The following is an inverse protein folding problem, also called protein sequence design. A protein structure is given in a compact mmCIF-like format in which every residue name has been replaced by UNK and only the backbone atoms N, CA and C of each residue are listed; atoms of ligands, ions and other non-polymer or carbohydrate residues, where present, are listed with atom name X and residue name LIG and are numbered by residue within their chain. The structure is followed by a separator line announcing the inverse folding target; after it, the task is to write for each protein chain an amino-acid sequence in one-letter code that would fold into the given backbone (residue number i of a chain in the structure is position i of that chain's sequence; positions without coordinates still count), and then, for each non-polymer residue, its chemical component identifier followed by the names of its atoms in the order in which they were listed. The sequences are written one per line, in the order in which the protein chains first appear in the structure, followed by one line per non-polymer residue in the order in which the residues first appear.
data_IF_655083003955
#
_entry.id   IF_655083003955
#
_cell.length_a   1.000
_cell.length_b   1.000
_cell.length_c   1.000
_cell.angle_alpha   90.00
_cell.angle_beta   90.00
_cell.angle_gamma   90.00
#
_symmetry.space_group_name_H-M   'P 1'
#
loop_
_entity.id
_entity.type
_entity.pdbx_description
1 polymer ?
#
# COMPACT_ATOMS: atom_id res chain seq x y z
N UNK A 1 20.66 20.30 0.96
CA UNK A 1 19.19 20.34 -0.21
C UNK A 1 19.32 19.04 -0.84
N UNK A 2 19.88 17.64 -0.42
CA UNK A 2 20.20 16.32 -1.47
C UNK A 2 19.51 15.55 -0.85
N UNK A 3 18.25 15.42 0.37
CA UNK A 3 18.01 14.41 0.74
C UNK A 3 16.84 13.75 -0.39
N UNK A 4 16.21 14.55 -0.82
CA UNK A 4 14.62 15.01 -1.76
C UNK A 4 15.03 13.69 -3.03
N UNK A 5 16.01 13.29 -3.57
CA UNK A 5 16.05 12.81 -4.49
C UNK A 5 16.49 11.33 -4.53
N UNK A 6 17.29 10.61 -3.63
CA UNK A 6 17.63 9.59 -2.94
C UNK A 6 16.15 8.52 -2.29
N UNK A 7 15.43 9.67 -1.50
CA UNK A 7 14.01 9.01 -0.83
C UNK A 7 13.17 8.76 -1.97
N UNK A 8 13.22 9.77 -2.82
CA UNK A 8 11.90 9.87 -4.19
C UNK A 8 12.68 8.15 -4.80
N UNK A 9 13.46 7.86 -5.24
CA UNK A 9 14.10 6.46 -5.56
C UNK A 9 13.94 5.02 -4.71
N UNK A 10 13.80 5.49 -3.62
CA UNK A 10 13.76 4.35 -2.72
C UNK A 10 12.26 4.38 -2.75
N UNK A 11 11.39 4.98 -2.76
CA UNK A 11 10.14 4.93 -2.97
C UNK A 11 9.35 4.20 -4.01
N UNK A 12 9.74 4.73 -5.24
CA UNK A 12 9.40 4.42 -6.76
C UNK A 12 9.62 2.47 -6.61
N UNK A 13 11.18 2.57 -6.25
CA UNK A 13 11.34 1.31 -5.95
C UNK A 13 10.78 0.05 -5.08
N UNK A 14 10.15 0.53 -4.47
CA UNK A 14 9.61 0.15 -3.34
C UNK A 14 8.31 -0.42 -4.04
N UNK A 15 8.02 0.20 -4.92
CA UNK A 15 5.91 0.41 -5.25
C UNK A 15 6.50 -0.44 -6.65
N UNK A 16 7.51 -0.45 -7.30
CA UNK A 16 8.08 -1.64 -8.46
C UNK A 16 8.01 -2.43 -8.13
N UNK A 17 8.74 -2.80 -6.37
CA UNK A 17 8.93 -4.51 -6.50
C UNK A 17 7.21 -5.06 -5.84
N UNK A 18 6.66 -4.02 -5.30
CA UNK A 18 5.15 -4.50 -4.72
C UNK A 18 4.85 -5.18 -5.92
N UNK A 19 4.22 -4.09 -6.75
CA UNK A 19 3.72 -4.83 -8.24
C UNK A 19 4.18 -6.01 -8.75
N UNK A 20 5.54 -6.05 -9.06
CA UNK A 20 6.07 -7.00 -9.47
C UNK A 20 6.24 -8.55 -8.21
N UNK A 21 6.39 -8.21 -7.26
CA UNK A 21 5.90 -9.31 -6.43
C UNK A 21 4.35 -10.06 -6.33
N UNK A 22 2.93 -9.54 -6.47
CA UNK A 22 1.97 -9.68 -5.86
C UNK A 22 1.81 -10.30 -7.81
N UNK A 23 2.35 -9.71 -8.34
CA UNK A 23 1.95 -10.54 -10.12
C UNK A 23 2.98 -11.63 -10.25
N UNK A 24 3.99 -12.12 -9.47
CA UNK A 24 4.76 -13.17 -10.00
C UNK A 24 3.74 -14.10 -9.05
N UNK A 25 3.13 -13.89 -7.76
CA UNK A 25 2.25 -14.77 -7.24
C UNK A 25 1.09 -15.18 -7.79
N UNK A 26 0.22 -14.34 -8.64
CA UNK A 26 -0.89 -14.83 -8.91
C UNK A 26 -0.65 -15.18 -10.43
N UNK A 27 0.36 -14.99 -11.21
CA UNK A 27 1.09 -15.79 -12.49
C UNK A 27 1.24 -17.07 -11.83
N UNK A 28 1.74 -17.30 -11.02
CA UNK A 28 1.80 -18.91 -10.57
C UNK A 28 1.22 -19.89 -9.77
N UNK A 29 -0.38 -19.13 -9.58
CA UNK A 29 -1.80 -19.68 -9.11
C UNK A 29 -2.35 -20.44 -10.31
N UNK A 30 -1.85 -19.88 -11.50
CA UNK A 30 -2.86 -20.56 -12.77
C UNK A 30 -3.94 -20.03 -12.93
N UNK A 31 -4.61 -19.34 -11.93
CA UNK A 31 -6.07 -18.69 -12.12
C UNK A 31 -6.03 -17.51 -12.79
N UNK A 32 -6.07 -17.09 -14.39
CA UNK A 32 -6.20 -16.39 -15.23
C UNK A 32 -7.07 -15.19 -14.30
N UNK A 33 -8.59 -15.82 -13.64
CA UNK A 33 -9.41 -14.53 -13.09
C UNK A 33 -8.66 -14.18 -12.12
N UNK A 34 -8.21 -14.65 -11.45
CA UNK A 34 -7.87 -14.02 -9.90
C UNK A 34 -7.03 -12.92 -10.39
N UNK A 35 -5.45 -12.55 -11.40
CA UNK A 35 -4.96 -11.98 -11.94
C UNK A 35 -5.89 -10.47 -12.05
N UNK A 36 -6.72 -10.85 -13.31
CA UNK A 36 -8.13 -10.15 -13.19
C UNK A 36 -8.18 -9.04 -12.39
N UNK A 37 -8.95 -9.55 -11.58
CA UNK A 37 -9.36 -9.54 -10.02
C UNK A 37 -9.11 -8.19 -9.19
N UNK A 38 -7.38 -8.74 -9.26
CA UNK A 38 -6.74 -7.55 -8.53
C UNK A 38 -6.42 -6.91 -9.83
N UNK A 39 -5.87 -6.95 -10.68
CA UNK A 39 -6.00 -5.55 -12.03
C UNK A 39 -6.20 -4.71 -11.80
N UNK A 40 -7.77 -4.73 -11.67
CA UNK A 40 -9.37 -4.26 -11.56
C UNK A 40 -9.07 -3.53 -9.88
N UNK A 41 -9.02 -3.95 -9.27
CA UNK A 41 -8.74 -3.56 -7.17
C UNK A 41 -7.02 -3.04 -7.28
N UNK A 42 -6.50 -3.16 -8.50
CA UNK A 42 -5.21 -2.44 -8.49
C UNK A 42 -4.63 -0.26 -7.71
N UNK A 43 -5.73 0.07 -8.00
CA UNK A 43 -5.84 1.31 -7.68
C UNK A 43 -6.22 1.55 -6.53
N UNK A 44 -7.20 0.75 -5.85
CA UNK A 44 -7.41 0.49 -4.32
C UNK A 44 -6.44 -0.07 -3.49
N UNK A 45 -5.49 -0.75 -3.95
CA UNK A 45 -4.88 -1.98 -2.90
C UNK A 45 -2.97 -1.21 -3.23
N UNK A 46 -3.28 -0.18 -4.10
CA UNK A 46 -1.62 0.96 -4.32
C UNK A 46 -1.85 1.95 -3.92
N UNK A 47 -3.17 2.83 -3.83
CA UNK A 47 -3.54 3.77 -2.96
C UNK A 47 -2.87 4.21 -1.76
N UNK A 48 -2.84 3.33 -1.06
CA UNK A 48 -2.16 3.91 0.82
C UNK A 48 -0.84 3.72 0.58
N UNK A 49 -0.20 3.08 -0.30
CA UNK A 49 1.36 2.70 -0.64
C UNK A 49 2.04 4.73 -1.20
N UNK A 50 0.93 5.67 -1.75
CA UNK A 50 1.63 6.79 -1.99
C UNK A 50 1.64 7.74 -1.06
N UNK A 51 1.34 7.31 -0.14
CA UNK A 51 1.38 8.44 1.39
C UNK A 51 2.06 8.32 2.11
N UNK A 52 2.79 9.66 2.27
CA UNK A 52 3.88 9.84 2.72
C UNK A 52 4.95 9.69 3.72
N UNK A 53 4.19 9.60 4.92
CA UNK A 53 4.84 9.90 6.51
C UNK A 53 5.73 9.20 6.62
N UNK A 54 5.62 7.46 6.07
CA UNK A 54 6.76 6.56 7.24
C UNK A 54 6.46 5.34 6.08
N UNK A 55 7.18 5.20 5.15
CA UNK A 55 7.57 4.06 4.29
C UNK A 55 8.50 3.36 4.99
N UNK A 56 7.93 2.00 5.93
CA UNK A 56 8.94 1.14 6.41
C UNK A 56 8.72 0.13 5.38
N UNK A 57 9.79 0.58 4.62
CA UNK A 57 10.53 -0.53 3.54
C UNK A 57 10.91 -2.06 3.71
N UNK A 58 11.95 -1.95 4.62
CA UNK A 58 12.43 -3.15 5.22
C UNK A 58 11.04 -3.77 5.61
N UNK A 59 10.03 -3.45 6.60
CA UNK A 59 9.02 -4.04 7.69
C UNK A 59 8.11 -4.96 6.03
N UNK A 60 8.15 -4.23 4.91
CA UNK A 60 7.12 -4.42 3.86
C UNK A 60 7.90 -5.58 3.40
N UNK A 61 9.67 -5.55 3.05
CA UNK A 61 10.29 -6.48 2.05
C UNK A 61 10.52 -7.39 3.11
N UNK A 62 10.59 -7.69 4.50
CA UNK A 62 10.63 -8.57 5.38
C UNK A 62 8.84 -9.60 5.25
N UNK A 63 8.26 -8.87 5.34
CA UNK A 63 6.58 -9.61 5.24
C UNK A 63 6.20 -10.16 3.81
N UNK A 64 7.12 -9.44 2.37
CA UNK A 64 7.40 -10.07 0.95
C UNK A 64 8.12 -11.70 1.51
N UNK A 65 9.58 -11.29 2.04
CA UNK A 65 10.14 -13.11 2.47
C UNK A 65 9.51 -13.65 3.07
N UNK A 66 8.81 -13.22 4.14
CA UNK A 66 7.80 -14.79 4.72
C UNK A 66 7.04 -15.00 3.61
N UNK A 67 6.06 -14.19 3.18
CA UNK A 67 5.21 -15.14 2.03
C UNK A 67 6.38 -15.77 1.20
N UNK A 68 7.06 -15.42 0.29
CA UNK A 68 7.89 -16.15 -0.48
C UNK A 68 8.20 -17.19 0.21
N UNK A 69 8.80 -17.46 1.13
CA UNK A 69 9.27 -18.38 2.11
C UNK A 69 8.16 -19.39 2.76
N UNK A 70 7.05 -19.25 2.88
CA UNK A 70 5.99 -19.95 2.94
C UNK A 70 5.15 -20.85 1.64
N UNK A 71 5.39 -19.53 0.32
CA UNK A 71 5.23 -20.42 -0.79
C UNK A 71 5.68 -21.73 -1.49
N UNK A 72 7.88 -21.15 -1.14
CA UNK A 72 8.67 -21.78 -1.93
C UNK A 72 8.58 -23.04 -0.72
N UNK A 73 8.29 -23.33 0.40
CA UNK A 73 7.51 -24.71 1.03
C UNK A 73 6.77 -25.05 1.19
N UNK A 74 5.62 -25.20 -0.29
CA UNK A 74 4.40 -25.42 -0.18
C UNK A 74 3.38 -25.02 1.16
N UNK A 75 3.39 -24.48 1.50
CA UNK A 75 2.84 -23.92 2.76
C UNK A 75 1.56 -23.00 2.66
N UNK A 76 0.36 -24.02 2.03
CA UNK A 76 -0.78 -22.94 1.60
C UNK A 76 -1.65 -22.12 2.72
N UNK A 77 -1.47 -22.60 3.97
CA UNK A 77 -2.27 -21.57 5.23
C UNK A 77 -1.03 -20.94 5.92
N UNK A 78 0.04 -20.91 5.83
CA UNK A 78 1.02 -19.80 6.65
C UNK A 78 1.32 -19.18 5.09
N UNK A 79 0.99 -19.15 3.97
CA UNK A 79 1.03 -18.22 2.55
C UNK A 79 -0.02 -17.27 2.44
N UNK A 80 -1.06 -18.04 2.81
CA UNK A 80 -2.29 -17.24 3.34
C UNK A 80 -2.49 -16.02 3.88
N UNK A 81 -1.73 -17.10 5.49
CA UNK A 81 -1.86 -16.23 6.80
C UNK A 81 -0.73 -14.65 7.01
N UNK A 82 0.36 -14.96 6.09
CA UNK A 82 1.51 -14.34 5.93
C UNK A 82 1.05 -12.86 4.74
N UNK A 83 -0.03 -13.53 3.73
CA UNK A 83 -0.39 -12.61 2.93
C UNK A 83 -1.49 -11.86 3.70
N UNK A 84 -2.49 -12.04 4.34
CA UNK A 84 -3.66 -11.49 5.02
C UNK A 84 -3.33 -10.34 6.11
N UNK A 85 -1.69 -10.90 6.22
CA UNK A 85 -1.22 -9.94 7.78
C UNK A 85 -0.55 -8.74 6.74
N UNK A 86 0.28 -9.11 6.00
CA UNK A 86 0.70 -7.43 4.92
C UNK A 86 -0.12 -6.96 4.67
N UNK A 87 -1.43 -7.41 4.17
CA UNK A 87 -2.42 -6.28 3.83
C UNK A 87 -3.29 -5.75 4.79
N UNK A 88 -3.26 -6.29 6.03
CA UNK A 88 -3.28 -5.47 6.64
C UNK A 88 -2.46 -4.33 7.50
N UNK A 89 -1.54 -4.95 7.74
CA UNK A 89 -0.46 -3.79 7.81
C UNK A 89 -0.54 -2.74 7.28
N UNK A 90 -0.32 -3.20 6.31
CA UNK A 90 -0.15 -1.85 4.78
C UNK A 90 -1.35 -0.48 5.00
N UNK A 91 -2.63 -1.51 4.88
CA UNK A 91 -3.75 -0.69 5.70
C UNK A 91 -3.71 0.25 7.09
N UNK A 92 -3.30 -0.71 7.82
CA UNK A 92 -2.83 -0.06 9.33
C UNK A 92 -2.19 1.23 8.98
N UNK A 93 -1.06 1.18 8.30
CA UNK A 93 0.10 1.90 8.29
C UNK A 93 0.02 3.11 7.45
N UNK A 94 -1.39 3.11 6.34
CA UNK A 94 -2.24 4.13 6.10
C UNK A 94 -2.83 4.47 7.08
N UNK A 95 -4.01 4.13 7.13
CA UNK A 95 -4.91 4.71 8.45
C UNK A 95 -4.06 5.95 9.47
N UNK A 96 -2.69 5.42 9.82
CA UNK A 96 -2.07 5.97 10.78
C UNK A 96 -1.79 7.46 10.07
N UNK A 97 -1.18 7.57 8.78
CA UNK A 97 -0.80 8.31 8.03
C UNK A 97 -2.01 9.60 7.96
N UNK A 98 -3.18 8.72 7.52
CA UNK A 98 -4.51 9.65 7.15
C UNK A 98 -4.66 10.68 8.26
N UNK A 99 -4.63 9.41 9.81
CA UNK A 99 -5.14 10.15 10.73
C UNK A 99 -3.83 10.83 11.69
N UNK A 100 -3.21 11.00 11.58
CA UNK A 100 -1.85 12.58 11.44
C UNK A 100 -1.91 13.34 10.30
N UNK A 101 -2.83 13.28 9.24
CA UNK A 101 -2.68 14.29 8.29
C UNK A 101 -3.50 15.03 8.72
N UNK A 102 -4.72 14.04 9.41
CA UNK A 102 -6.28 14.85 9.94
C UNK A 102 -5.99 16.12 10.84
N UNK A 103 -4.88 15.32 12.50
CA UNK A 103 -4.87 15.87 13.04
C UNK A 103 -3.73 17.71 13.01
N UNK A 104 -2.77 17.22 11.64
CA UNK A 104 -2.42 18.51 11.41
C UNK A 104 -2.69 19.53 10.70
N UNK A 105 -4.09 19.79 10.10
CA UNK A 105 -5.06 20.78 9.51
C UNK A 105 -5.20 21.27 10.86
N UNK A 106 -5.51 22.73 11.03
CA UNK A 106 -6.23 23.48 11.81
C UNK A 106 -7.77 23.44 11.14
N UNK A 107 -8.67 23.21 11.70
CA UNK A 107 -10.03 22.86 11.07
C UNK A 107 -11.08 24.40 11.48
N UNK A 108 -9.98 25.03 11.84
CA UNK A 108 -10.61 26.62 12.41
C UNK A 108 -10.50 27.82 11.55
N UNK A 109 -10.89 27.21 10.27
CA UNK A 109 -11.01 28.43 9.12
C UNK A 109 -12.24 28.03 7.93
N UNK A 110 -12.93 26.86 8.40
CA UNK A 110 -14.14 26.45 7.36
C UNK A 110 -15.96 27.16 7.82
N UNK A 111 -15.89 27.71 8.94
CA UNK A 111 -17.16 28.53 9.30
C UNK A 111 -17.01 29.70 8.62
N UNK A 112 -17.56 29.93 7.71
CA UNK A 112 -18.14 31.10 6.98
C UNK A 112 -18.26 31.00 5.43
N UNK A 113 -18.69 30.09 4.69
CA UNK A 113 -18.85 30.55 3.01
C UNK A 113 -20.39 30.79 3.01
N UNK A 114 -20.96 32.47 2.90
CA UNK A 114 -22.20 32.54 2.62
C UNK A 114 -22.67 31.69 1.02
N UNK A 115 -23.86 30.71 1.16
CA UNK A 115 -24.09 30.10 -0.26
C UNK A 115 -24.78 31.32 -1.05
N UNK A 116 -24.26 31.41 -1.94
CA UNK A 116 -24.72 32.96 -2.85
C UNK A 116 -25.21 31.47 -3.96
N UNK A 117 -26.42 31.37 -3.34
CA UNK A 117 -27.43 30.71 -5.05
C UNK A 117 -27.52 31.93 -5.82
N UNK A 118 -27.12 31.65 -6.83
CA UNK A 118 -27.45 32.87 -8.20
C UNK A 118 -28.31 32.46 -9.23
N UNK A 119 -29.33 33.41 -9.18
CA UNK A 119 -31.07 32.76 -9.75
C UNK A 119 -30.67 33.99 -10.72
#
# INVERSE_FOLDING_TARGET
MTTSTAERDVRQDLVAHDSRFHALILSGAGNPVIGQAYAQTHCHLHIFRLYPKDIDSAGTVAEHRTIAEAIANADPESAEKAMSDHIKNSFKRFARAFEAGARSAPLAGLTSLPLRLAA
#
